data_IF_403268701605
#
_entry.id   IF_403268701605
#
_cell.length_a   1.000
_cell.length_b   1.000
_cell.length_c   1.000
_cell.angle_alpha   90.00
_cell.angle_beta   90.00
_cell.angle_gamma   90.00
#
_symmetry.space_group_name_H-M   'P 1'
#
loop_
_entity.id
_entity.type
_entity.pdbx_description
1 polymer ?
#
# COMPACT_ATOMS: atom_id res chain seq x y z
N UNK A 1 5.53 -41.43 -58.12
CA UNK A 1 6.53 -41.08 -56.66
C UNK A 1 5.97 -40.48 -55.91
N UNK A 2 5.39 -40.48 -54.94
CA UNK A 2 4.25 -39.46 -54.01
C UNK A 2 4.88 -39.52 -52.94
N UNK A 3 5.63 -38.70 -52.50
CA UNK A 3 5.82 -38.45 -50.99
C UNK A 3 5.05 -37.86 -50.18
N UNK A 4 4.17 -38.83 -49.22
CA UNK A 4 3.19 -38.03 -48.27
C UNK A 4 3.82 -37.54 -47.19
N UNK A 5 3.55 -36.40 -46.83
CA UNK A 5 4.23 -35.65 -45.64
C UNK A 5 3.84 -36.12 -44.69
N UNK A 6 4.05 -36.96 -43.42
CA UNK A 6 2.96 -37.19 -42.36
C UNK A 6 3.02 -35.78 -41.41
N UNK A 7 2.30 -35.08 -41.06
CA UNK A 7 2.03 -34.13 -39.68
C UNK A 7 1.75 -34.46 -38.94
N UNK A 8 2.78 -34.69 -37.89
CA UNK A 8 2.55 -35.34 -36.57
C UNK A 8 2.03 -34.22 -36.02
N UNK A 9 0.56 -34.06 -34.95
CA UNK A 9 0.47 -32.53 -34.43
C UNK A 9 0.65 -33.27 -33.05
N UNK A 10 1.62 -32.84 -32.58
CA UNK A 10 1.67 -32.53 -31.20
C UNK A 10 0.99 -32.21 -30.16
N UNK A 11 -0.03 -32.68 -29.52
CA UNK A 11 -0.71 -31.72 -28.37
C UNK A 11 -0.30 -31.39 -27.06
N UNK A 12 -0.26 -30.09 -27.34
CA UNK A 12 0.31 -28.84 -26.24
C UNK A 12 -0.78 -29.64 -24.65
N UNK A 13 0.37 -29.88 -24.33
CA UNK A 13 0.15 -30.45 -22.69
C UNK A 13 0.35 -29.14 -22.20
N UNK A 14 -0.75 -28.45 -21.64
CA UNK A 14 -0.54 -27.90 -21.02
C UNK A 14 -0.80 -28.23 -19.29
N UNK A 15 0.42 -28.40 -18.76
CA UNK A 15 0.96 -28.78 -16.79
C UNK A 15 0.37 -27.80 -16.77
N UNK A 16 -1.10 -27.97 -16.17
CA UNK A 16 -1.57 -27.19 -15.12
C UNK A 16 -0.89 -27.48 -14.11
N UNK A 17 0.17 -26.70 -13.78
CA UNK A 17 0.46 -26.47 -11.92
C UNK A 17 -0.66 -26.89 -11.03
N UNK A 18 -0.53 -28.51 -10.37
CA UNK A 18 -1.70 -28.46 -9.89
C UNK A 18 -0.94 -27.76 -8.21
N UNK A 19 -1.00 -26.46 -7.50
CA UNK A 19 -1.35 -25.70 -6.53
C UNK A 19 -1.70 -26.69 -5.55
N UNK A 20 -0.59 -26.93 -4.82
CA UNK A 20 -1.51 -27.92 -3.49
C UNK A 20 -2.15 -26.69 -2.92
N UNK A 21 -3.14 -27.14 -2.35
CA UNK A 21 -3.96 -26.10 -1.84
C UNK A 21 -2.66 -26.19 -0.33
N UNK A 22 -2.86 -24.61 -0.06
CA UNK A 22 -2.01 -23.66 1.67
C UNK A 22 -2.48 -25.03 2.43
N UNK A 23 -1.01 -25.63 2.93
CA UNK A 23 -1.77 -26.51 4.22
C UNK A 23 -2.20 -25.85 5.65
N UNK A 24 -1.92 -24.38 5.64
CA UNK A 24 -2.09 -23.40 6.61
C UNK A 24 -3.19 -22.14 5.90
N UNK A 25 -4.52 -21.93 6.30
CA UNK A 25 -5.55 -20.96 5.63
C UNK A 25 -4.56 -19.67 5.99
N UNK A 26 -3.81 -19.37 4.66
CA UNK A 26 -3.64 -18.12 4.85
C UNK A 26 -4.25 -16.48 4.95
N UNK A 27 -3.27 -15.69 5.64
CA UNK A 27 -3.62 -14.79 6.56
C UNK A 27 -3.65 -13.12 5.08
N UNK A 28 -4.82 -11.97 5.19
CA UNK A 28 -4.19 -11.11 4.65
C UNK A 28 -4.67 -9.95 5.29
N UNK A 29 -3.65 -8.61 5.41
CA UNK A 29 -3.77 -7.41 6.80
C UNK A 29 -3.57 -6.63 5.42
N UNK A 30 -4.51 -5.74 5.20
CA UNK A 30 -4.64 -4.44 4.33
C UNK A 30 -4.44 -3.31 5.24
N UNK A 31 -2.77 -2.97 5.02
CA UNK A 31 -2.82 -1.66 5.91
C UNK A 31 -2.48 0.04 4.87
N UNK A 32 -3.73 0.44 5.12
CA UNK A 32 -4.28 1.98 4.38
C UNK A 32 -3.32 3.14 5.06
N UNK A 33 -2.56 3.52 4.22
CA UNK A 33 -1.87 5.16 4.58
C UNK A 33 -2.94 5.80 4.23
N UNK A 34 -3.85 6.85 4.99
CA UNK A 34 -4.49 8.13 4.49
C UNK A 34 -3.49 9.21 4.79
N UNK A 35 -4.34 10.30 3.05
CA UNK A 35 -3.07 11.29 3.33
C UNK A 35 -1.99 10.92 2.31
N UNK A 36 -2.04 10.06 1.34
CA UNK A 36 -1.22 10.07 0.04
C UNK A 36 -0.02 10.34 0.72
N UNK A 37 0.93 9.66 0.91
CA UNK A 37 2.94 9.60 1.52
C UNK A 37 3.13 10.04 0.25
N UNK A 38 4.65 10.46 0.81
CA UNK A 38 5.01 10.94 -0.17
C UNK A 38 6.74 9.56 -0.42
N UNK A 39 6.33 8.60 -1.72
CA UNK A 39 6.45 7.75 -1.61
C UNK A 39 8.10 8.08 -2.57
N UNK A 40 8.02 8.84 -3.04
CA UNK A 40 9.64 8.98 -3.51
C UNK A 40 10.89 9.62 -2.33
N UNK A 41 10.22 9.86 -1.11
CA UNK A 41 11.15 9.89 0.20
C UNK A 41 10.84 8.36 1.06
N UNK A 42 10.07 7.54 0.68
CA UNK A 42 10.23 5.64 1.02
C UNK A 42 10.93 5.50 0.23
N UNK A 43 11.21 4.92 -0.75
CA UNK A 43 11.74 4.50 -1.82
C UNK A 43 12.47 5.78 -2.87
N UNK A 44 13.72 5.79 -2.36
CA UNK A 44 14.55 7.18 -3.12
C UNK A 44 14.48 6.32 -4.52
N UNK A 45 14.34 7.35 -5.83
CA UNK A 45 15.67 6.75 -6.67
C UNK A 45 16.93 7.41 -7.00
N UNK A 46 17.73 6.96 -6.07
CA UNK A 46 18.90 7.44 -5.49
C UNK A 46 20.04 7.74 -7.16
N UNK A 47 19.43 7.16 -8.11
CA UNK A 47 19.71 7.35 -9.88
C UNK A 47 19.52 8.37 -10.29
N UNK A 48 18.40 8.59 -10.09
CA UNK A 48 17.69 10.17 -10.44
C UNK A 48 18.43 11.31 -10.14
N UNK A 49 19.37 12.19 -11.04
CA UNK A 49 19.56 13.49 -10.63
C UNK A 49 18.80 14.09 -10.89
N UNK A 50 17.25 14.16 -11.41
CA UNK A 50 16.19 15.19 -11.38
C UNK A 50 15.60 15.02 -10.28
N UNK A 51 15.66 13.73 -9.08
CA UNK A 51 15.07 13.75 -7.38
C UNK A 51 16.10 15.01 -7.14
N UNK A 52 17.16 14.86 -7.10
CA UNK A 52 18.04 15.76 -6.33
C UNK A 52 17.86 17.33 -6.77
N UNK A 53 17.52 17.27 -7.70
CA UNK A 53 17.57 19.04 -8.80
C UNK A 53 16.17 19.32 -7.90
N UNK A 54 15.27 18.55 -8.03
CA UNK A 54 14.37 19.00 -7.13
C UNK A 54 13.18 19.06 -5.97
N UNK A 55 13.82 18.29 -5.34
CA UNK A 55 14.05 18.42 -4.52
C UNK A 55 15.32 19.14 -3.14
N UNK A 56 15.57 20.42 -3.57
CA UNK A 56 16.68 20.65 -2.67
C UNK A 56 16.64 20.79 -0.93
N UNK A 57 15.62 20.69 -0.48
CA UNK A 57 15.20 20.45 1.13
C UNK A 57 14.42 19.11 1.55
N UNK A 58 14.38 18.46 0.38
CA UNK A 58 13.22 17.18 0.99
C UNK A 58 14.26 15.75 0.41
N UNK A 59 15.15 15.67 -0.43
CA UNK A 59 15.84 14.94 -1.05
C UNK A 59 16.69 14.42 -0.13
N UNK A 60 16.54 13.18 0.12
CA UNK A 60 17.26 12.19 1.07
C UNK A 60 18.65 11.95 0.23
N UNK A 61 19.93 12.63 1.12
CA UNK A 61 21.22 12.22 0.72
C UNK A 61 21.52 10.33 -0.26
N UNK A 62 21.98 10.31 -1.39
CA UNK A 62 22.03 9.34 -1.45
C UNK A 62 23.27 8.01 -0.62
N UNK A 63 23.98 8.55 0.33
CA UNK A 63 24.73 8.01 1.28
C UNK A 63 24.18 7.95 2.30
N UNK A 64 22.61 8.55 2.95
CA UNK A 64 21.97 8.37 3.94
C UNK A 64 21.23 7.10 3.24
N UNK A 65 20.74 6.93 1.95
CA UNK A 65 19.67 6.02 1.50
C UNK A 65 20.23 4.78 1.97
N UNK A 66 19.21 4.00 2.87
CA UNK A 66 19.75 2.39 2.71
C UNK A 66 19.48 1.65 1.51
N UNK A 67 20.82 1.07 0.67
CA UNK A 67 20.59 0.54 -0.65
C UNK A 67 20.28 -0.31 -0.49
N UNK A 68 19.31 -0.79 -1.38
CA UNK A 68 17.91 -1.50 -2.21
C UNK A 68 19.12 -2.53 -3.12
N UNK A 69 18.99 -1.33 -4.73
CA UNK A 69 19.62 -1.54 -5.89
C UNK A 69 20.73 -0.49 -6.34
N UNK A 70 20.32 -0.68 -7.70
CA UNK A 70 21.00 0.61 -8.46
C UNK A 70 20.71 1.68 -8.83
N UNK A 71 19.22 1.17 -8.83
CA UNK A 71 17.98 2.14 -9.10
C UNK A 71 17.69 2.95 -7.17
N UNK A 72 17.10 2.31 -6.59
CA UNK A 72 16.49 2.59 -5.66
C UNK A 72 17.00 2.33 -4.08
N UNK A 73 17.07 3.28 -2.89
CA UNK A 73 17.16 3.10 -1.76
C UNK A 73 16.09 3.42 -0.94
N UNK A 74 16.09 3.01 0.83
CA UNK A 74 15.04 2.68 1.48
C UNK A 74 15.71 3.95 2.52
N UNK A 75 14.47 4.79 2.44
CA UNK A 75 14.57 5.46 3.73
C UNK A 75 15.28 5.26 4.73
N UNK A 76 15.93 6.56 5.39
CA UNK A 76 16.81 5.41 6.41
C UNK A 76 16.70 5.23 7.71
N UNK A 77 15.06 6.50 8.44
CA UNK A 77 14.41 5.77 9.19
C UNK A 77 13.97 4.38 9.23
N UNK A 78 13.53 3.41 8.45
CA UNK A 78 13.68 2.14 8.27
C UNK A 78 14.75 1.39 8.40
N UNK A 79 15.82 1.66 8.89
CA UNK A 79 17.24 0.91 9.17
C UNK A 79 16.90 -0.37 10.22
N UNK A 80 16.13 0.54 11.27
CA UNK A 80 16.06 -0.80 12.42
C UNK A 80 14.99 -1.59 12.04
N UNK A 81 14.00 -1.14 11.31
CA UNK A 81 12.66 -1.73 11.58
C UNK A 81 12.85 -2.48 10.33
N UNK A 82 12.26 -1.76 9.19
CA UNK A 82 11.51 -2.31 7.87
C UNK A 82 12.82 -3.15 6.85
N UNK A 83 14.16 -2.59 6.92
CA UNK A 83 15.36 -3.02 6.19
C UNK A 83 15.87 -3.92 6.55
N UNK A 84 15.94 -4.70 7.61
CA UNK A 84 16.47 -6.52 8.15
C UNK A 84 15.04 -7.40 7.63
N UNK A 85 13.70 -6.76 7.35
CA UNK A 85 12.74 -7.83 7.18
C UNK A 85 12.98 -7.69 5.80
N UNK A 86 13.81 -6.76 4.94
CA UNK A 86 13.37 -6.72 3.18
C UNK A 86 14.66 -7.30 3.20
N UNK A 87 16.17 -7.59 3.95
CA UNK A 87 17.05 -8.59 3.85
C UNK A 87 17.02 -9.58 3.87
N UNK A 88 16.16 -9.88 4.52
CA UNK A 88 15.40 -11.42 4.39
C UNK A 88 15.04 -12.24 3.72
N UNK A 89 14.17 -11.57 3.23
CA UNK A 89 13.29 -11.57 1.67
C UNK A 89 12.19 -11.41 1.79
N UNK A 90 11.25 -10.76 3.04
CA UNK A 90 10.18 -10.86 3.83
C UNK A 90 9.49 -9.62 3.40
N UNK A 91 10.19 -8.56 2.06
CA UNK A 91 8.98 -7.79 2.41
C UNK A 91 9.90 -7.24 1.05
N UNK A 92 8.96 -6.59 -0.23
CA UNK A 92 8.87 -6.05 -1.24
C UNK A 92 8.45 -4.75 -1.66
N UNK A 93 8.76 -3.85 -2.87
CA UNK A 93 8.38 -3.07 -2.83
C UNK A 93 8.04 -2.85 -3.98
N UNK A 94 6.57 -2.26 -4.22
CA UNK A 94 5.91 -1.84 -6.00
C UNK A 94 5.63 -0.52 -6.33
N UNK A 95 6.54 0.38 -6.57
CA UNK A 95 6.71 1.62 -7.23
C UNK A 95 5.56 1.89 -8.39
N UNK A 96 5.44 2.87 -8.42
CA UNK A 96 4.31 3.38 -9.86
C UNK A 96 2.88 2.39 -9.71
N UNK A 97 2.49 2.27 -7.85
CA UNK A 97 1.58 1.82 -8.02
C UNK A 97 0.56 2.54 -7.41
N UNK A 98 -0.83 2.29 -7.69
CA UNK A 98 -2.14 3.12 -7.55
C UNK A 98 -3.45 2.58 -8.52
N UNK A 99 -4.31 3.70 -8.72
CA UNK A 99 -5.14 3.48 -9.56
C UNK A 99 -5.53 4.49 -10.59
N UNK A 100 -6.25 4.32 -11.32
CA UNK A 100 -6.65 5.52 -12.85
C UNK A 100 -7.23 6.08 -12.41
N UNK A 101 -7.74 6.67 -11.27
CA UNK A 101 -8.36 8.16 -10.70
C UNK A 101 -7.22 8.98 -10.59
N UNK A 102 -7.90 9.99 -11.28
CA UNK A 102 -6.82 11.12 -11.40
C UNK A 102 -7.55 12.48 -11.06
N UNK A 103 -8.86 12.58 -10.48
CA UNK A 103 -9.17 13.71 -9.16
C UNK A 103 -7.83 14.01 -8.37
N UNK A 104 -7.25 12.97 -7.84
CA UNK A 104 -6.26 13.99 -6.71
C UNK A 104 -7.03 14.07 -5.29
N UNK A 105 -8.14 13.69 -5.28
CA UNK A 105 -8.87 13.99 -4.20
C UNK A 105 -8.77 12.81 -2.96
N UNK A 106 -8.73 12.94 -1.94
CA UNK A 106 -8.63 12.26 -1.35
C UNK A 106 -9.60 11.00 -0.88
N UNK A 107 -11.01 11.92 -0.84
CA UNK A 107 -12.20 11.21 -0.55
C UNK A 107 -12.54 10.15 -1.97
N UNK A 108 -12.42 10.75 -2.85
CA UNK A 108 -12.71 9.66 -4.36
C UNK A 108 -11.93 8.94 -4.09
N UNK A 109 -10.46 8.99 -4.35
CA UNK A 109 -9.14 8.04 -4.73
C UNK A 109 -9.39 6.95 -3.23
N UNK A 110 -9.50 7.19 -1.90
CA UNK A 110 -9.76 6.36 -0.87
C UNK A 110 -11.16 5.18 -1.06
N UNK A 111 -12.23 6.26 -1.89
CA UNK A 111 -13.92 5.27 -2.13
C UNK A 111 -13.33 4.56 -3.18
N UNK A 112 -12.21 5.21 -4.05
CA UNK A 112 -12.13 3.96 -5.32
C UNK A 112 -11.49 2.93 -5.40
N UNK A 113 -10.13 2.90 -4.00
CA UNK A 113 -9.93 1.66 -3.73
C UNK A 113 -10.16 0.79 -2.86
N UNK A 114 -11.06 1.66 -2.40
CA UNK A 114 -12.28 0.49 -0.56
C UNK A 114 -12.91 0.04 -1.65
N UNK A 115 -13.76 0.51 -2.94
CA UNK A 115 -15.01 -0.14 -3.79
C UNK A 115 -14.13 -1.06 -4.08
N UNK A 116 -13.13 -0.80 -5.13
CA UNK A 116 -12.44 -2.46 -5.84
C UNK A 116 -12.76 -2.10 -7.12
N UNK A 117 -13.61 -1.28 -7.73
CA UNK A 117 -14.09 -0.64 -9.06
C UNK A 117 -13.48 -0.15 -9.89
N UNK A 118 -14.03 -0.72 -11.25
CA UNK A 118 -13.63 0.23 -12.39
C UNK A 118 -13.76 1.52 -12.26
N UNK A 119 -12.90 2.77 -12.79
CA UNK A 119 -12.73 3.74 -12.73
C UNK A 119 -14.29 4.68 -13.26
N UNK A 120 -14.87 5.81 -12.39
CA UNK A 120 -16.00 5.65 -13.01
C UNK A 120 -17.48 5.18 -12.15
N UNK A 121 -16.90 3.89 -11.78
CA UNK A 121 -18.29 2.83 -10.93
C UNK A 121 -18.13 3.29 -9.65
N UNK A 122 -19.54 4.21 -9.11
CA UNK A 122 -19.01 4.15 -7.88
C UNK A 122 -20.55 3.57 -6.95
N UNK A 123 -20.42 2.32 -6.88
CA UNK A 123 -21.53 1.45 -5.99
C UNK A 123 -21.15 1.50 -4.60
N UNK A 124 -21.53 1.83 -3.42
CA UNK A 124 -21.25 1.58 -2.23
C UNK A 124 -21.57 0.59 -1.66
N UNK A 125 -22.47 -0.13 -2.13
CA UNK A 125 -23.42 -1.50 -1.67
C UNK A 125 -22.33 -2.35 -1.34
N UNK A 126 -20.83 -2.58 -2.34
CA UNK A 126 -20.06 -3.66 -1.55
C UNK A 126 -18.37 -3.23 -1.33
N UNK A 127 -17.81 -3.03 -0.87
CA UNK A 127 -16.37 -2.80 -1.10
C UNK A 127 -15.64 -4.51 -1.20
N UNK A 128 -14.45 -4.02 -1.96
CA UNK A 128 -13.70 -5.02 -2.37
C UNK A 128 -12.96 -6.26 -1.25
N UNK A 129 -12.64 -5.98 0.37
CA UNK A 129 -12.59 -6.93 1.12
C UNK A 129 -13.70 -7.23 2.11
N UNK A 130 -14.78 -6.97 1.46
CA UNK A 130 -16.08 -7.51 1.79
C UNK A 130 -16.75 -8.65 0.81
N UNK A 131 -15.99 -8.59 -0.74
CA UNK A 131 -16.36 -9.42 -1.54
C UNK A 131 -15.13 -10.32 -1.42
N UNK A 132 -14.12 -9.95 -1.35
CA UNK A 132 -12.69 -11.24 -0.77
C UNK A 132 -13.84 -11.88 0.34
N UNK A 133 -14.04 -11.23 1.60
CA UNK A 133 -14.76 -12.13 2.58
C UNK A 133 -15.42 -12.99 2.24
N UNK A 134 -16.51 -12.51 1.51
CA UNK A 134 -17.64 -13.67 1.09
C UNK A 134 -17.06 -14.94 0.17
N UNK A 135 -16.19 -14.75 -0.73
CA UNK A 135 -15.26 -15.74 -1.42
C UNK A 135 -14.68 -16.58 -0.70
N UNK A 136 -14.10 -16.29 0.62
CA UNK A 136 -13.38 -17.13 1.24
C UNK A 136 -14.36 -17.72 2.47
N UNK A 137 -15.90 -17.60 2.34
CA UNK A 137 -16.84 -18.23 3.14
C UNK A 137 -17.18 -17.82 4.09
N UNK A 138 -17.47 -16.11 3.92
CA UNK A 138 -17.84 -15.01 4.56
C UNK A 138 -17.63 -15.24 6.29
N UNK A 139 -16.81 -15.49 7.05
CA UNK A 139 -16.25 -15.73 7.91
C UNK A 139 -14.85 -15.14 8.13
N UNK A 140 -14.25 -14.82 9.70
CA UNK A 140 -13.01 -14.68 9.96
C UNK A 140 -12.63 -13.42 9.06
N UNK A 141 -13.22 -12.21 9.00
CA UNK A 141 -12.79 -10.81 9.00
C UNK A 141 -13.38 -9.60 10.04
N UNK A 142 -12.07 -8.81 9.93
CA UNK A 142 -11.98 -7.96 10.96
C UNK A 142 -11.12 -6.49 10.25
N UNK A 143 -12.34 -5.53 10.82
CA UNK A 143 -11.48 -3.92 10.52
C UNK A 143 -11.34 -3.44 12.13
N UNK A 144 -10.20 -2.98 12.19
CA UNK A 144 -9.52 -2.54 13.22
C UNK A 144 -9.72 -0.74 13.12
N UNK A 145 -10.85 -0.46 13.04
CA UNK A 145 -11.02 0.93 12.42
C UNK A 145 -12.20 1.27 13.41
N UNK A 146 -12.25 2.68 13.75
CA UNK A 146 -13.00 3.86 14.68
C UNK A 146 -14.77 2.86 13.98
N UNK A 147 -14.63 3.30 12.63
CA UNK A 147 -15.74 2.87 11.89
C UNK A 147 -15.87 1.61 10.90
N UNK A 148 -16.68 1.12 10.32
CA UNK A 148 -16.52 0.53 9.48
C UNK A 148 -16.47 0.80 8.06
N UNK A 149 -14.91 0.45 7.25
CA UNK A 149 -14.27 1.10 6.33
C UNK A 149 -15.39 0.68 4.83
N UNK A 150 -15.34 1.71 3.80
CA UNK A 150 -16.09 1.07 2.83
C UNK A 150 -15.80 -0.39 1.93
N UNK A 151 -14.39 -0.59 2.54
CA UNK A 151 -13.86 -1.92 1.99
C UNK A 151 -14.73 -3.09 2.61
N UNK A 152 -14.82 -2.82 3.95
CA UNK A 152 -15.75 -3.54 4.17
C UNK A 152 -17.27 -3.84 4.42
N UNK A 153 -17.70 -2.92 3.65
CA UNK A 153 -19.31 -2.72 3.12
C UNK A 153 -19.82 -4.26 2.60
N UNK A 154 -21.09 -4.91 3.07
CA UNK A 154 -21.09 -5.83 1.95
C UNK A 154 -22.29 -7.07 2.92
N UNK A 155 -22.58 -7.80 2.47
CA UNK A 155 -23.21 -9.16 3.12
C UNK A 155 -22.60 -9.72 4.15
N UNK A 156 -20.76 -10.07 3.52
CA UNK A 156 -20.30 -11.15 4.74
C UNK A 156 -20.05 -9.95 6.22
N UNK A 157 -20.36 -11.37 6.71
CA UNK A 157 -19.85 -10.65 8.58
C UNK A 157 -18.62 -10.44 8.99
N UNK A 158 -18.55 -8.95 9.70
CA UNK A 158 -17.11 -8.28 9.55
C UNK A 158 -17.39 -8.23 10.96
N UNK A 159 -16.11 -8.04 11.64
CA UNK A 159 -15.37 -7.93 13.25
C UNK A 159 -15.14 -6.23 13.00
N UNK A 160 -16.03 -5.46 14.18
CA UNK A 160 -15.02 -4.42 13.94
C UNK A 160 -14.64 -3.67 15.23
N UNK A 161 -13.00 -3.57 15.36
CA UNK A 161 -13.01 -3.60 17.07
C UNK A 161 -11.64 -2.38 16.76
N UNK A 162 -12.24 -0.72 17.04
CA UNK A 162 -11.66 0.49 17.51
C UNK A 162 -10.39 0.12 17.99
N UNK A 163 -9.52 0.26 17.25
CA UNK A 163 -7.63 0.20 18.46
C UNK A 163 -7.94 2.15 18.99
N UNK A 164 -7.89 1.98 20.44
CA UNK A 164 -8.82 2.75 21.20
C UNK A 164 -7.63 4.08 21.15
N UNK A 165 -7.27 4.79 20.25
CA UNK A 165 -6.15 5.87 20.06
C UNK A 165 -6.83 6.80 19.27
N UNK A 166 -7.61 7.82 18.64
CA UNK A 166 -7.66 7.99 17.48
C UNK A 166 -6.51 9.52 17.38
N UNK A 167 -6.51 9.03 15.96
CA UNK A 167 -5.14 10.37 15.67
C UNK A 167 -5.25 11.52 16.75
N UNK A 168 -4.15 11.30 17.51
CA UNK A 168 -4.16 12.65 18.02
C UNK A 168 -3.77 13.82 17.37
N UNK A 169 -4.23 14.98 17.67
CA UNK A 169 -4.39 16.10 16.87
C UNK A 169 -2.68 16.66 16.80
N UNK A 170 -1.78 15.99 15.84
CA UNK A 170 -1.00 16.23 15.36
C UNK A 170 -0.98 17.66 14.49
N UNK A 171 -2.49 17.10 13.67
CA UNK A 171 -3.51 17.99 12.51
C UNK A 171 -3.55 19.28 13.57
N UNK A 172 -3.88 19.32 14.53
CA UNK A 172 -4.58 20.43 15.72
C UNK A 172 -3.42 21.29 15.78
N UNK A 173 -2.13 20.65 16.69
CA UNK A 173 -0.82 21.86 16.45
C UNK A 173 -0.27 21.91 15.96
N UNK A 174 -0.40 21.41 14.53
CA UNK A 174 0.26 22.35 13.14
C UNK A 174 -0.80 22.82 12.81
N UNK A 175 -2.43 22.78 13.02
CA UNK A 175 -3.53 23.76 12.26
C UNK A 175 -3.23 24.83 13.20
N UNK A 176 -3.16 24.41 14.40
CA UNK A 176 -3.85 25.94 15.90
C UNK A 176 -2.34 27.07 15.06
N UNK A 177 -1.00 26.31 15.07
CA UNK A 177 0.16 27.04 14.89
C UNK A 177 -0.02 27.98 13.27
N UNK A 178 -0.87 27.31 12.46
CA UNK A 178 -1.16 27.69 10.88
C UNK A 178 -2.18 28.54 11.26
N UNK A 179 -3.33 28.20 11.46
CA UNK A 179 -4.68 29.14 11.74
C UNK A 179 -4.72 30.10 12.35
N UNK A 180 -3.25 30.76 12.79
CA UNK A 180 -3.35 32.02 13.42
C UNK A 180 -2.73 33.06 12.23
N UNK A 181 -2.33 32.48 10.95
CA UNK A 181 -1.67 33.35 9.81
C UNK A 181 -2.34 33.26 8.46
N UNK A 182 -3.26 32.54 8.28
CA UNK A 182 -3.87 32.61 7.12
C UNK A 182 -4.87 31.74 6.83
N UNK A 183 -6.25 32.07 6.56
CA UNK A 183 -7.51 31.13 5.99
C UNK A 183 -7.39 30.16 5.21
N UNK A 184 -6.09 30.25 3.85
CA UNK A 184 -5.83 29.13 3.14
C UNK A 184 -5.22 27.93 3.72
N UNK A 185 -4.41 28.42 4.84
CA UNK A 185 -3.72 27.51 5.93
C UNK A 185 -4.75 26.61 6.93
N UNK A 186 -6.07 27.46 6.92
CA UNK A 186 -7.09 26.81 7.93
C UNK A 186 -7.74 25.42 7.02
N UNK A 187 -8.23 26.08 5.78
CA UNK A 187 -8.47 25.07 4.77
C UNK A 187 -7.82 23.35 4.43
N UNK A 188 -6.95 23.96 4.82
CA UNK A 188 -5.81 22.70 4.33
C UNK A 188 -5.66 21.98 5.75
N UNK A 189 -5.39 22.65 6.50
CA UNK A 189 -5.65 21.77 8.15
C UNK A 189 -7.01 21.18 8.29
N UNK A 190 -8.04 21.48 7.89
CA UNK A 190 -9.24 21.12 7.72
C UNK A 190 -9.48 20.02 7.16
N UNK A 191 -8.97 19.68 5.71
CA UNK A 191 -9.05 18.99 4.55
C UNK A 191 -7.83 17.97 5.02
N UNK A 192 -6.62 17.95 5.53
CA UNK A 192 -5.77 16.98 6.41
C UNK A 192 -6.32 16.09 7.10
N UNK A 193 -7.38 16.58 8.22
CA UNK A 193 -8.46 15.78 9.08
C UNK A 193 -9.19 15.25 8.56
N UNK A 194 -9.73 15.93 7.90
CA UNK A 194 -11.27 15.17 6.89
C UNK A 194 -10.26 13.90 6.13
N UNK A 195 -8.62 14.01 5.38
CA UNK A 195 -8.61 12.96 4.68
C UNK A 195 -8.67 11.83 5.55
N UNK A 196 -7.95 12.01 6.71
CA UNK A 196 -7.61 10.78 7.73
C UNK A 196 -8.57 9.66 7.84
N UNK A 197 -9.79 10.54 8.19
CA UNK A 197 -11.17 9.56 8.40
C UNK A 197 -10.87 8.79 9.82
N UNK A 198 -10.72 9.88 10.90
CA UNK A 198 -10.38 9.10 12.27
C UNK A 198 -9.48 8.16 12.12
N UNK A 199 -8.08 7.67 11.49
CA UNK A 199 -7.35 6.56 11.15
C UNK A 199 -6.81 6.77 12.22
N UNK A 200 -6.16 5.88 12.87
CA UNK A 200 -5.19 5.83 13.90
C UNK A 200 -3.86 6.19 13.45
N UNK A 201 -2.85 7.20 14.20
CA UNK A 201 -1.51 7.30 14.05
C UNK A 201 -0.31 6.31 13.93
N UNK A 202 0.19 6.39 13.26
CA UNK A 202 1.47 4.93 12.84
C UNK A 202 1.86 4.74 14.40
N UNK A 203 2.51 5.59 15.36
CA UNK A 203 2.89 5.73 16.25
C UNK A 203 1.28 4.52 17.32
N UNK A 204 -0.17 4.91 17.11
CA UNK A 204 -0.80 3.86 17.79
C UNK A 204 -1.09 2.81 17.40
N UNK A 205 -0.65 2.70 15.73
CA UNK A 205 -0.44 1.06 15.25
C UNK A 205 0.14 0.85 15.67
N UNK A 206 1.94 1.37 15.99
CA UNK A 206 2.95 0.70 16.65
C UNK A 206 2.23 -0.28 18.14
N UNK A 207 1.46 0.63 18.94
CA UNK A 207 1.50 0.50 20.07
C UNK A 207 0.75 -0.86 20.16
N UNK A 208 -0.59 -0.81 19.04
CA UNK A 208 -1.49 -1.96 18.98
C UNK A 208 -1.04 -3.34 18.12
N UNK A 209 0.27 -3.04 17.38
CA UNK A 209 0.22 -4.00 16.60
C UNK A 209 0.18 -5.84 17.18
N UNK A 210 1.00 -5.93 18.83
CA UNK A 210 0.58 -7.55 19.10
C UNK A 210 -0.88 -7.43 19.13
N UNK A 211 -1.63 -6.37 19.73
CA UNK A 211 -3.23 -6.94 19.72
C UNK A 211 -3.70 -7.35 18.33
N UNK A 212 -3.40 -6.72 17.14
CA UNK A 212 -3.76 -7.16 15.69
C UNK A 212 -3.20 -8.25 15.62
N UNK A 213 -1.66 -8.96 16.04
CA UNK A 213 -1.03 -9.92 15.41
C UNK A 213 -1.66 -11.05 16.28
N UNK A 214 -2.54 -11.34 17.43
CA UNK A 214 -3.00 -11.75 18.51
C UNK A 214 -4.05 -12.00 17.88
N UNK A 215 -5.13 -11.27 17.02
CA UNK A 215 -6.41 -11.31 16.63
C UNK A 215 -6.57 -12.19 15.25
N UNK A 216 -5.11 -12.01 14.57
CA UNK A 216 -4.77 -12.20 13.10
C UNK A 216 -4.52 -13.62 13.21
N UNK A 217 -3.80 -13.99 14.41
CA UNK A 217 -2.88 -15.82 14.54
C UNK A 217 -4.23 -16.22 14.95
N UNK A 218 -5.28 -15.80 15.52
CA UNK A 218 -6.16 -16.73 16.36
C UNK A 218 -7.43 -16.84 15.12
N UNK A 219 -8.28 -16.22 15.34
CA UNK A 219 -9.80 -16.13 14.61
C UNK A 219 -10.05 -15.87 13.10
N UNK A 220 -9.26 -14.67 12.99
CA UNK A 220 -9.48 -13.40 12.33
C UNK A 220 -8.07 -13.87 10.76
N UNK A 221 -9.24 -14.21 9.61
CA UNK A 221 -7.99 -14.32 8.47
C UNK A 221 -7.78 -12.81 7.29
N UNK A 222 -8.41 -11.82 7.51
CA UNK A 222 -8.68 -11.04 7.09
C UNK A 222 -8.75 -9.94 7.81
N UNK A 223 -7.89 -9.01 7.72
CA UNK A 223 -7.51 -7.83 8.45
C UNK A 223 -7.32 -6.36 7.52
N UNK A 224 -8.07 -5.30 8.21
CA UNK A 224 -7.86 -3.90 7.57
C UNK A 224 -7.35 -2.74 9.07
N UNK A 225 -6.62 -2.04 8.55
CA UNK A 225 -6.18 -1.08 9.41
C UNK A 225 -6.07 0.07 8.81
N UNK A 226 -6.71 1.10 9.18
CA UNK A 226 -5.97 2.34 8.62
C UNK A 226 -5.36 3.47 9.10
N UNK A 227 -4.15 4.01 8.70
CA UNK A 227 -3.17 4.93 9.82
C UNK A 227 -3.12 6.24 8.87
N UNK A 228 -3.34 7.43 9.73
CA UNK A 228 -2.92 8.62 9.21
C UNK A 228 -2.14 9.50 9.36
N UNK A 229 -2.34 10.73 8.78
CA UNK A 229 -1.20 11.64 9.08
C UNK A 229 -0.39 11.83 8.28
N UNK A 230 -1.00 11.71 7.00
CA UNK A 230 0.28 11.23 5.48
C UNK A 230 0.57 12.25 4.66
N UNK A 231 -0.65 13.28 4.94
CA UNK A 231 -0.89 14.83 4.28
C UNK A 231 0.40 15.82 4.62
N UNK A 232 1.37 15.45 3.67
CA UNK A 232 2.74 16.51 4.16
C UNK A 232 2.92 17.67 3.24
N UNK A 233 2.03 18.80 3.31
CA UNK A 233 2.00 19.83 3.00
C UNK A 233 2.71 21.02 3.18
N UNK A 234 3.46 20.96 4.44
CA UNK A 234 4.48 21.66 4.87
C UNK A 234 5.14 21.34 5.88
N UNK A 235 6.24 21.36 6.27
CA UNK A 235 7.76 21.01 6.59
C UNK A 235 7.61 19.47 6.63
N UNK A 236 7.52 19.02 5.34
CA UNK A 236 7.55 17.46 5.44
C UNK A 236 8.80 16.62 5.96
N UNK A 237 10.01 17.44 5.93
CA UNK A 237 11.45 17.09 6.02
C UNK A 237 12.03 15.78 5.10
N UNK A 238 13.16 15.75 5.29
CA UNK A 238 13.92 14.74 4.28
C UNK A 238 14.38 13.36 5.11
N UNK A 239 15.83 12.68 5.36
CA UNK A 239 16.15 12.45 5.77
C UNK A 239 15.93 12.23 7.52
N UNK A 240 15.47 13.18 7.82
CA UNK A 240 14.90 13.66 9.61
C UNK A 240 13.51 14.64 9.30
N UNK A 241 12.84 14.63 10.25
CA UNK A 241 11.31 15.54 10.37
C UNK A 241 10.50 14.72 10.26
N UNK A 242 9.27 15.26 9.73
CA UNK A 242 8.26 14.51 10.42
C UNK A 242 7.78 13.49 9.39
N UNK A 243 7.84 13.73 8.15
CA UNK A 243 7.60 11.98 7.62
C UNK A 243 8.63 11.03 8.35
N UNK A 244 10.10 11.49 8.31
CA UNK A 244 11.03 10.32 8.96
C UNK A 244 10.18 9.89 10.36
N UNK A 245 9.75 10.48 11.08
CA UNK A 245 9.62 9.99 12.11
C UNK A 245 7.97 8.90 12.24
N UNK A 246 7.21 9.76 10.93
CA UNK A 246 5.86 9.05 10.80
C UNK A 246 6.09 7.35 10.17
N UNK A 247 7.68 7.22 9.25
CA UNK A 247 7.73 6.10 8.58
C UNK A 247 8.71 5.33 9.58
N UNK A 248 9.87 5.81 10.68
CA UNK A 248 10.09 4.75 11.63
C UNK A 248 9.13 4.35 12.64
N UNK A 249 7.77 5.48 13.15
CA UNK A 249 6.88 4.57 14.01
C UNK A 249 6.02 3.44 13.52
N UNK A 250 5.49 3.71 11.71
CA UNK A 250 5.23 2.58 11.06
C UNK A 250 6.33 1.42 11.09
N UNK A 251 6.89 1.44 10.72
CA UNK A 251 8.19 0.68 10.72
C UNK A 251 8.46 -0.64 11.68
N UNK A 252 8.41 0.32 12.68
CA UNK A 252 8.47 -0.51 14.15
C UNK A 252 7.40 -1.09 14.46
N UNK A 253 6.32 -0.58 14.18
CA UNK A 253 4.68 -1.29 14.66
C UNK A 253 4.75 -2.41 12.99
N UNK A 254 5.14 -2.44 12.33
CA UNK A 254 5.06 -3.72 11.16
C UNK A 254 5.94 -4.41 11.24
N UNK A 255 6.94 -4.45 12.13
CA UNK A 255 8.32 -5.25 12.40
C UNK A 255 7.42 -6.17 13.87
N UNK A 256 7.07 -5.10 15.07
CA UNK A 256 6.36 -5.86 15.85
C UNK A 256 5.65 -6.64 15.16
N UNK A 257 4.56 -6.00 14.72
CA UNK A 257 3.42 -6.97 14.19
C UNK A 257 4.04 -8.47 13.59
N UNK A 258 4.85 -8.40 12.77
CA UNK A 258 5.77 -9.62 12.14
C UNK A 258 6.06 -10.39 13.06
N UNK A 259 7.05 -9.88 14.17
CA UNK A 259 7.27 -10.77 15.46
C UNK A 259 6.59 -11.55 16.17
N UNK A 260 5.10 -10.65 16.21
CA UNK A 260 4.15 -11.07 17.21
C UNK A 260 3.25 -12.05 16.67
N UNK A 261 3.79 -12.22 14.94
CA UNK A 261 3.00 -13.47 13.93
C UNK A 261 3.66 -14.54 14.59
N UNK A 262 4.83 -14.78 14.69
CA UNK A 262 5.47 -15.81 15.25
C UNK A 262 5.22 -16.86 13.81
N UNK A 263 5.08 -18.09 14.08
CA UNK A 263 4.97 -19.19 13.00
C UNK A 263 3.83 -18.84 11.88
N UNK A 264 2.92 -18.28 12.11
CA UNK A 264 1.76 -17.58 11.53
C UNK A 264 2.50 -16.41 10.61
N UNK A 265 3.65 -15.50 10.32
CA UNK A 265 4.04 -15.00 9.66
C UNK A 265 4.29 -15.77 8.39
N UNK A 266 4.67 -16.66 8.49
CA UNK A 266 4.57 -17.31 7.21
C UNK A 266 3.78 -17.43 5.82
N UNK A 267 2.17 -17.85 6.88
CA UNK A 267 1.35 -17.90 5.86
C UNK A 267 0.11 -16.57 6.13
N UNK A 268 1.41 -15.05 6.62
CA UNK A 268 0.53 -13.81 6.15
C UNK A 268 1.28 -13.30 5.24
N UNK A 269 0.51 -12.42 4.54
CA UNK A 269 0.80 -11.16 3.54
C UNK A 269 0.00 -9.81 4.02
N UNK A 270 0.99 -8.81 4.16
CA UNK A 270 0.67 -7.59 4.59
C UNK A 270 0.69 -6.44 3.50
N UNK A 271 0.02 -6.09 3.10
CA UNK A 271 0.10 -5.15 1.85
C UNK A 271 -0.40 -3.95 2.22
N UNK A 272 0.45 -2.94 2.57
CA UNK A 272 0.71 -1.21 3.21
C UNK A 272 0.32 -0.68 1.54
N UNK A 273 -0.87 0.32 1.26
CA UNK A 273 -1.41 1.12 0.48
C UNK A 273 -1.56 2.09 0.79
N UNK A 274 -1.52 3.08 -0.28
CA UNK A 274 -2.02 4.41 -0.32
C UNK A 274 -2.76 5.15 -1.47
N UNK A 275 -3.78 5.67 -1.05
CA UNK A 275 -4.99 6.51 -2.37
C UNK A 275 -4.05 6.76 -3.58
N UNK A 276 -2.90 7.65 -3.11
CA UNK A 276 -2.04 8.11 -4.47
C UNK A 276 -0.47 8.63 -3.57
N UNK A 277 0.43 9.03 -4.58
CA UNK A 277 1.47 9.67 -4.01
C UNK A 277 1.31 10.59 -3.91
N UNK A 278 3.17 11.95 -3.83
CA UNK A 278 2.77 13.05 -4.02
C UNK A 278 3.17 13.97 -5.35
N UNK A 279 3.45 15.20 -5.46
CA UNK A 279 4.23 15.61 -6.52
C UNK A 279 5.71 14.97 -6.55
N UNK A 280 6.40 15.07 -7.50
CA UNK A 280 7.70 14.38 -7.37
C UNK A 280 8.79 15.73 -7.35
N UNK A 281 8.17 17.00 -7.49
CA UNK A 281 8.78 18.03 -7.06
C UNK A 281 8.78 19.04 -5.48
N UNK A 282 9.85 19.07 -4.50
CA UNK A 282 8.82 19.55 -3.50
C UNK A 282 8.24 21.06 -3.94
N UNK A 283 7.09 21.69 -2.96
CA UNK A 283 6.50 23.11 -3.06
C UNK A 283 7.04 23.66 -2.11
N UNK A 284 6.90 25.07 -2.30
CA UNK A 284 7.74 26.44 -1.54
C UNK A 284 7.19 26.15 -0.14
N UNK A 285 6.78 25.11 0.57
CA UNK A 285 6.56 24.48 2.12
C UNK A 285 7.38 24.09 2.48
N UNK A 286 8.25 23.37 1.45
CA UNK A 286 9.10 22.20 2.53
C UNK A 286 8.27 21.07 2.50
N UNK A 287 6.96 20.83 1.09
CA UNK A 287 6.44 19.97 1.64
C UNK A 287 6.30 19.70 0.16
N UNK A 288 5.36 18.58 0.08
CA UNK A 288 4.59 18.02 -1.59
C UNK A 288 3.31 17.96 -1.45
N UNK A 289 2.90 18.22 -2.77
CA UNK A 289 1.10 18.74 -2.88
C UNK A 289 0.85 17.22 -3.56
N UNK A 290 -1.04 17.05 -3.34
CA UNK A 290 -1.62 15.57 -4.07
C UNK A 290 -0.76 15.00 -5.10
N UNK A 291 -0.20 13.90 -5.74
CA UNK A 291 0.41 13.52 -6.88
C UNK A 291 -0.91 12.27 -7.24
N UNK A 292 -0.46 11.38 -8.13
CA UNK A 292 -0.72 10.14 -8.86
C UNK A 292 -0.27 8.94 -8.03
N UNK A 293 0.47 8.47 -9.09
CA UNK A 293 1.41 7.11 -8.59
C UNK A 293 1.84 7.03 -7.00
N UNK A 294 1.58 6.29 -6.62
CA UNK A 294 2.71 5.99 -5.28
C UNK A 294 3.69 4.55 -5.11
N UNK A 295 3.53 3.88 -3.87
CA UNK A 295 4.81 2.69 -3.88
C UNK A 295 3.88 2.09 -2.90
N UNK A 296 3.76 0.64 -3.13
CA UNK A 296 3.15 -0.07 -2.03
C UNK A 296 3.99 -1.14 -1.83
N UNK A 297 3.76 -1.41 -0.81
CA UNK A 297 4.67 -2.58 0.21
C UNK A 297 4.15 -3.52 0.83
N UNK A 298 4.74 -4.99 0.48
CA UNK A 298 4.13 -5.91 0.51
C UNK A 298 5.17 -6.74 1.73
N UNK A 299 4.78 -7.36 2.81
CA UNK A 299 5.32 -8.15 3.93
C UNK A 299 4.90 -9.36 4.15
N UNK A 300 5.78 -10.34 4.31
CA UNK A 300 5.34 -11.69 4.77
C UNK A 300 6.10 -12.63 5.19
N UNK A 301 6.32 -13.70 5.90
CA UNK A 301 7.37 -14.59 6.13
C UNK A 301 7.34 -15.93 4.89
N UNK A 302 6.18 -15.47 3.95
CA UNK A 302 6.47 -16.75 2.63
C UNK A 302 6.42 -15.76 1.12
N UNK A 303 6.86 -14.33 1.58
CA UNK A 303 7.00 -13.42 0.23
C UNK A 303 8.55 -13.95 -0.71
N UNK A 304 8.53 -13.57 -1.78
CA UNK A 304 9.20 -13.69 -2.64
C UNK A 304 10.00 -11.98 -2.35
N UNK A 305 10.28 -11.60 -1.56
CA UNK A 305 10.68 -10.08 -1.19
C UNK A 305 12.57 -9.56 -1.20
N UNK A 306 13.17 -8.99 -0.72
CA UNK A 306 14.27 -8.71 -1.31
C UNK A 306 15.01 -7.72 -2.40
N UNK A 307 13.19 -7.61 -3.02
CA UNK A 307 13.67 -6.77 -4.08
C UNK A 307 12.48 -5.41 -4.43
N UNK A 308 12.64 -4.64 -5.43
CA UNK A 308 11.44 -3.99 -6.13
C UNK A 308 10.66 -4.76 -7.31
N UNK A 309 9.22 -4.74 -6.83
CA UNK A 309 8.63 -5.90 -7.86
C UNK A 309 7.82 -4.83 -8.80
N UNK A 310 7.21 -5.21 -10.04
CA UNK A 310 6.03 -4.97 -11.01
C UNK A 310 6.52 -4.01 -11.93
N UNK A 311 6.31 -3.56 -13.05
CA UNK A 311 6.52 -2.56 -13.77
C UNK A 311 7.39 -0.87 -13.07
N UNK A 312 8.76 -0.93 -14.12
CA UNK A 312 9.69 -0.30 -13.40
C UNK A 312 9.91 0.94 -14.10
N UNK A 313 10.09 2.28 -14.24
CA UNK A 313 11.06 3.13 -15.64
C UNK A 313 11.74 3.69 -14.47
N UNK A 314 12.94 4.39 -15.47
CA UNK A 314 14.60 5.33 -15.01
C UNK A 314 13.41 6.46 -14.51
N UNK A 315 13.25 6.91 -13.14
CA UNK A 315 12.72 8.32 -13.06
C UNK A 315 13.47 9.20 -13.82
N UNK A 316 12.76 10.33 -14.41
CA UNK A 316 13.52 11.50 -15.03
C UNK A 316 12.27 12.24 -15.31
N UNK A 317 12.69 13.69 -16.08
CA UNK A 317 11.28 14.81 -16.04
C UNK A 317 10.05 13.94 -16.58
N UNK A 318 10.63 13.45 -18.19
CA UNK A 318 9.99 13.07 -19.04
C UNK A 318 8.98 11.21 -18.60
N UNK A 319 9.66 10.78 -18.16
CA UNK A 319 9.00 9.64 -17.57
C UNK A 319 7.87 9.79 -16.69
N UNK A 320 7.54 10.95 -15.61
CA UNK A 320 6.39 11.56 -14.75
C UNK A 320 5.34 11.71 -15.44
N UNK A 321 4.42 11.25 -15.08
CA UNK A 321 2.64 11.70 -15.52
C UNK A 321 2.67 13.22 -15.44
N UNK A 322 2.42 13.28 -16.52
CA UNK A 322 2.17 15.12 -16.60
C UNK A 322 3.88 15.76 -16.13
N UNK A 323 4.72 15.53 -16.50
CA UNK A 323 6.20 15.67 -15.76
C UNK A 323 5.85 16.19 -14.58
N UNK A 324 5.12 15.72 -13.53
CA UNK A 324 4.79 15.88 -12.15
C UNK A 324 4.71 14.75 -11.52
N UNK A 325 3.97 13.69 -11.80
CA UNK A 325 3.63 12.87 -10.79
C UNK A 325 4.22 11.22 -10.57
N UNK A 326 4.76 10.56 -10.24
CA UNK A 326 4.60 9.21 -10.67
C UNK A 326 3.63 8.74 -11.50
N UNK A 327 3.48 7.70 -12.56
CA UNK A 327 2.87 7.60 -13.49
C UNK A 327 2.28 6.57 -12.58
N UNK A 328 0.85 5.27 -12.79
CA UNK A 328 0.62 4.59 -12.07
C UNK A 328 0.61 3.34 -13.42
N UNK A 329 1.33 2.60 -13.20
CA UNK A 329 2.28 1.16 -14.09
C UNK A 329 1.55 0.57 -13.74
N UNK A 330 0.96 -0.24 -11.95
CA UNK A 330 1.36 -1.46 -11.42
C UNK A 330 -0.11 -0.94 -11.32
N UNK A 331 -1.76 -1.33 -11.63
CA UNK A 331 -2.39 -1.03 -10.72
C UNK A 331 -3.38 -1.71 -9.59
N UNK A 332 -3.71 -0.80 -8.72
CA UNK A 332 -3.42 -1.68 -7.54
C UNK A 332 -4.76 -3.15 -7.56
N UNK A 333 -6.03 -3.19 -8.02
CA UNK A 333 -6.94 -4.11 -8.47
C UNK A 333 -6.66 -5.67 -9.35
N UNK A 334 -5.58 -5.09 -10.23
CA UNK A 334 -4.61 -5.87 -10.91
C UNK A 334 -3.60 -6.58 -10.10
N UNK A 335 -2.78 -6.24 -9.45
CA UNK A 335 -1.79 -6.53 -8.32
C UNK A 335 -2.45 -7.49 -7.17
N UNK A 336 -3.55 -6.56 -6.68
CA UNK A 336 -4.51 -7.58 -5.15
C UNK A 336 -5.34 -8.98 -6.03
N UNK A 337 -5.96 -8.53 -7.09
CA UNK A 337 -5.76 -10.15 -7.74
C UNK A 337 -5.36 -11.03 -8.08
N UNK A 338 -4.05 -10.46 -8.94
CA UNK A 338 -2.81 -11.62 -9.03
C UNK A 338 -2.68 -12.15 -7.87
N UNK A 339 -2.37 -11.57 -5.96
CA UNK A 339 -1.80 -11.75 -5.37
C UNK A 339 -2.71 -12.39 -4.27
N UNK A 340 -4.03 -12.14 -4.67
CA UNK A 340 -4.81 -13.53 -4.16
C UNK A 340 -5.49 -14.89 -4.82
N UNK A 341 -5.30 -14.56 -6.56
CA UNK A 341 -4.98 -16.03 -7.24
C UNK A 341 -4.57 -16.86 -6.85
N UNK A 342 -2.97 -16.27 -6.07
CA UNK A 342 -1.94 -16.99 -5.36
C UNK A 342 -2.21 -17.21 -4.04
N UNK A 343 -2.53 -16.47 -3.24
CA UNK A 343 -2.58 -16.59 -2.06
C UNK A 343 -3.76 -17.50 -1.53
N UNK A 344 -5.01 -17.69 -2.17
CA UNK A 344 -5.83 -17.90 -1.59
C UNK A 344 -6.32 -19.18 -2.70
N UNK A 345 -5.97 -19.62 -3.96
CA UNK A 345 -6.07 -20.46 -4.99
C UNK A 345 -7.07 -19.53 -5.69
N UNK A 346 -7.50 -18.86 -5.99
CA UNK A 346 -8.74 -17.68 -6.71
C UNK A 346 -8.74 -18.17 -7.75
N UNK A 347 -9.46 -18.66 -8.49
CA UNK A 347 -10.01 -18.59 -9.80
C UNK A 347 -9.95 -17.36 -10.50
N UNK A 348 -10.41 -17.28 -11.78
CA UNK A 348 -10.69 -15.89 -12.28
C UNK A 348 -12.07 -15.39 -12.54
N UNK A 349 -13.23 -16.42 -12.44
CA UNK A 349 -14.50 -16.14 -12.25
C UNK A 349 -14.36 -15.31 -10.52
N UNK A 350 -13.47 -15.81 -9.63
CA UNK A 350 -13.91 -15.44 -8.26
C UNK A 350 -13.14 -14.19 -7.99
N UNK A 351 -12.23 -13.91 -8.71
CA UNK A 351 -11.56 -12.59 -8.73
C UNK A 351 -12.05 -11.72 -9.81
N UNK A 352 -13.08 -11.99 -10.72
CA UNK A 352 -13.77 -10.87 -11.57
C UNK A 352 -14.94 -10.49 -10.74
N UNK A 353 -15.58 -11.32 -9.53
CA UNK A 353 -16.26 -10.98 -8.75
C UNK A 353 -15.86 -10.32 -7.18
N UNK A 354 -14.60 -9.90 -7.10
CA UNK A 354 -13.62 -9.01 -6.09
C UNK A 354 -13.43 -7.48 -6.95
N UNK A 355 -13.06 -8.25 -8.35
CA UNK A 355 -12.19 -6.96 -8.90
C UNK A 355 -13.28 -7.04 -10.61
N UNK A 356 -13.93 -6.11 -10.62
CA UNK A 356 -14.97 -6.54 -12.22
C UNK A 356 -14.27 -5.73 -12.79
N UNK A 357 -14.21 -5.92 -13.88
CA UNK A 357 -13.52 -5.50 -15.12
C UNK A 357 -12.07 -5.38 -14.98
N UNK A 358 -11.35 -6.12 -14.31
CA UNK A 358 -10.09 -6.32 -13.90
C UNK A 358 -9.27 -7.70 -14.41
N UNK A 359 -8.15 -7.35 -15.47
CA UNK A 359 -7.08 -8.60 -15.42
C UNK A 359 -6.43 -8.55 -14.28
N UNK A 360 -6.33 -9.86 -13.46
CA UNK A 360 -5.03 -9.75 -12.39
C UNK A 360 -3.78 -9.80 -13.09
N UNK A 361 -3.02 -9.46 -12.43
CA UNK A 361 -1.24 -9.29 -13.07
C UNK A 361 -0.18 -9.74 -11.48
N UNK A 362 0.38 -11.01 -11.98
CA UNK A 362 0.76 -12.14 -11.53
C UNK A 362 2.61 -11.18 -10.63
N UNK A 363 2.57 -10.38 -10.08
CA UNK A 363 3.61 -9.54 -9.48
C UNK A 363 4.62 -10.66 -8.83
N UNK A 364 4.44 -11.54 -8.53
CA UNK A 364 5.45 -12.78 -8.39
C UNK A 364 6.16 -12.54 -7.08
N UNK A 365 4.74 -11.99 -6.05
CA UNK A 365 5.10 -11.55 -4.67
C UNK A 365 5.58 -12.95 -3.60
N UNK A 366 4.66 -13.81 -3.67
CA UNK A 366 4.36 -15.26 -3.57
C UNK A 366 4.38 -16.53 -4.03
#
# INVERSE_FOLDING_TARGET
MNRRAFLVSLPFLYAGRLFAAPSAPARFLLVFLRGGYDAANLLVPVSSAYYYETRPNLAIPKDAALAIDADWGLHPALGESLHPIFLRGEAAFVPFAGTEDLSRSHFETQDSIELGQAAGARSYATGFMNRLAAELGGRGAISFTSQLPVAFRGSAQIANVALNMPASPLGSQVSEGFAARDAVMRDLGDEMVAASRNAVTARAFETQAQRIARLMRGEYRLGFVDVGGWDTHVGEGGAQGYLATRLDELGRGLAALAAAMGDAWRDTVVLVVSEFGRTFRENGNRGTDHGHGTVYWALGGGLRGGRVAGEQLRVTRDTLFQNRDYPVLNEYRALLGGLFGRVYGLDGEALARIFPGTAPQDFALV
#
